data_IF_492554821610
#
_entry.id   IF_492554821610
#
_cell.length_a   1.000
_cell.length_b   1.000
_cell.length_c   1.000
_cell.angle_alpha   90.00
_cell.angle_beta   90.00
_cell.angle_gamma   90.00
#
_symmetry.space_group_name_H-M   'P 1'
#
loop_
_entity.id
_entity.type
_entity.pdbx_description
1 polymer ?
#
# COMPACT_ATOMS: atom_id res chain seq x y z
N UNK A 1 8.98 8.17 -11.84
CA UNK A 1 7.68 8.42 -12.42
C UNK A 1 8.14 10.43 -12.51
N UNK A 2 8.51 11.02 -11.47
CA UNK A 2 8.37 12.44 -11.47
C UNK A 2 8.99 12.88 -12.57
N UNK A 3 10.35 12.46 -12.61
CA UNK A 3 11.49 12.99 -14.05
C UNK A 3 11.00 12.35 -15.77
N UNK A 4 10.01 11.72 -15.61
CA UNK A 4 9.44 11.65 -17.34
C UNK A 4 8.59 12.48 -18.03
N UNK A 5 9.08 12.90 -18.99
CA UNK A 5 8.93 13.87 -19.80
C UNK A 5 8.22 13.06 -21.15
N UNK A 6 7.60 13.62 -21.86
CA UNK A 6 6.90 13.52 -23.23
C UNK A 6 8.09 14.04 -24.41
N UNK A 7 7.80 13.54 -25.45
CA UNK A 7 8.60 13.61 -26.81
C UNK A 7 8.77 15.44 -26.62
N UNK A 8 8.22 16.60 -26.08
CA UNK A 8 8.28 18.10 -25.97
C UNK A 8 8.96 18.63 -25.11
N UNK A 9 8.97 17.50 -24.38
CA UNK A 9 9.67 18.08 -22.61
C UNK A 9 8.74 18.72 -21.71
N UNK A 10 7.71 18.19 -21.48
CA UNK A 10 6.77 19.05 -20.73
C UNK A 10 6.49 17.38 -19.91
N UNK A 11 6.78 17.48 -18.33
CA UNK A 11 6.85 16.44 -17.73
C UNK A 11 5.06 15.85 -17.37
N UNK A 12 4.88 13.94 -17.74
CA UNK A 12 4.02 13.58 -17.66
C UNK A 12 3.13 13.84 -16.10
N UNK A 13 4.37 14.00 -14.93
CA UNK A 13 3.37 14.72 -13.44
C UNK A 13 2.91 16.19 -14.07
N UNK A 14 1.32 16.18 -13.66
CA UNK A 14 0.94 17.33 -13.25
C UNK A 14 1.19 17.96 -11.90
N UNK A 15 2.41 18.55 -11.57
CA UNK A 15 2.96 19.85 -10.60
C UNK A 15 1.90 20.14 -9.48
N UNK A 16 0.75 20.52 -10.30
CA UNK A 16 -0.40 21.16 -9.34
C UNK A 16 -1.32 20.54 -8.70
N UNK A 17 -1.57 19.81 -8.86
CA UNK A 17 -2.69 18.63 -8.82
C UNK A 17 -2.16 17.14 -8.51
N UNK A 18 -0.92 17.14 -8.37
CA UNK A 18 -0.60 15.51 -8.27
C UNK A 18 -0.93 14.22 -8.94
N UNK A 19 -1.40 14.66 -10.14
CA UNK A 19 -1.73 14.11 -11.12
C UNK A 19 -1.06 13.30 -12.20
N UNK A 20 -1.05 11.88 -12.34
CA UNK A 20 -0.53 11.76 -13.78
C UNK A 20 -1.85 10.92 -14.47
N UNK A 21 -2.20 11.79 -15.68
CA UNK A 21 -2.86 11.69 -16.69
C UNK A 21 -4.82 11.37 -16.20
N UNK A 22 -4.44 12.59 -15.20
CA UNK A 22 -6.27 13.00 -14.69
C UNK A 22 -6.25 11.85 -13.41
N UNK A 23 -5.38 11.29 -13.11
CA UNK A 23 -5.96 10.20 -11.91
C UNK A 23 -5.17 10.33 -10.71
N UNK A 24 -5.53 10.36 -9.49
CA UNK A 24 -4.64 10.31 -8.42
C UNK A 24 -3.37 9.82 -8.29
N UNK A 25 -2.20 9.66 -7.75
CA UNK A 25 -1.15 9.05 -7.37
C UNK A 25 -1.50 8.84 -5.44
N UNK A 26 -0.93 7.47 -5.30
CA UNK A 26 -0.90 7.16 -4.10
C UNK A 26 0.63 6.57 -4.02
N UNK A 27 1.03 6.84 -3.05
CA UNK A 27 2.88 6.33 -2.67
C UNK A 27 2.94 5.62 -1.60
N UNK A 28 2.99 4.70 -1.98
CA UNK A 28 3.11 3.22 -0.56
C UNK A 28 4.77 2.57 -0.95
N UNK A 29 5.07 2.76 0.41
CA UNK A 29 6.27 1.98 0.45
C UNK A 29 6.68 0.42 0.59
N UNK A 30 5.55 -0.40 0.56
CA UNK A 30 5.09 -1.63 0.27
C UNK A 30 4.96 -1.77 -1.06
N UNK A 31 4.98 -0.87 -1.69
CA UNK A 31 4.58 -1.24 -3.22
C UNK A 31 6.36 -1.91 -3.37
N UNK A 32 6.49 -3.16 -4.88
CA UNK A 32 8.20 -3.23 -4.78
C UNK A 32 8.64 -2.42 -5.73
N UNK A 33 9.87 -2.46 -5.76
CA UNK A 33 11.03 -1.51 -6.64
C UNK A 33 11.02 -2.15 -7.96
N UNK A 34 11.43 -0.82 -8.83
CA UNK A 34 10.77 -1.41 -10.11
C UNK A 34 12.09 -2.10 -10.51
N UNK A 35 12.43 -3.17 -10.36
CA UNK A 35 13.34 -4.18 -10.98
C UNK A 35 12.80 -5.48 -11.78
N UNK A 36 13.95 -6.32 -12.86
CA UNK A 36 13.14 -7.02 -13.60
C UNK A 36 11.78 -7.93 -12.88
N UNK A 37 11.04 -7.98 -13.55
CA UNK A 37 10.22 -9.12 -13.12
C UNK A 37 8.88 -8.62 -11.75
N UNK A 38 9.34 -7.18 -11.01
CA UNK A 38 8.55 -6.72 -10.28
C UNK A 38 7.22 -5.91 -10.80
N UNK A 39 6.22 -5.65 -10.08
CA UNK A 39 5.15 -4.90 -10.44
C UNK A 39 5.24 -3.76 -9.44
N UNK A 40 5.70 -2.76 -10.06
CA UNK A 40 5.92 -1.28 -9.15
C UNK A 40 4.37 -0.64 -9.08
N UNK A 41 3.88 -0.67 -10.40
CA UNK A 41 2.49 0.21 -10.50
C UNK A 41 1.44 -0.71 -10.46
N UNK A 42 0.08 -0.13 -9.33
CA UNK A 42 -0.68 -0.84 -9.84
C UNK A 42 -1.96 0.34 -10.07
N UNK A 43 -2.90 0.47 -11.23
CA UNK A 43 -3.65 1.54 -11.53
C UNK A 43 -5.18 0.76 -12.30
N UNK A 44 -5.72 1.40 -11.14
CA UNK A 44 -7.54 0.85 -11.79
C UNK A 44 -8.56 1.28 -10.27
N UNK A 45 -9.81 0.73 -10.12
CA UNK A 45 -10.61 1.07 -9.23
C UNK A 45 -10.24 0.04 -7.96
N UNK A 46 -9.65 0.56 -6.75
CA UNK A 46 -9.42 0.31 -5.67
C UNK A 46 -10.72 0.21 -4.98
N UNK A 47 -12.12 0.77 -5.16
CA UNK A 47 -13.39 0.74 -4.23
C UNK A 47 -13.75 -0.64 -4.49
N UNK A 48 -13.15 -1.26 -5.38
CA UNK A 48 -13.44 -2.99 -5.26
C UNK A 48 -12.92 -3.67 -4.35
N UNK A 49 -11.65 -3.46 -3.95
CA UNK A 49 -10.60 -4.14 -2.70
C UNK A 49 -11.55 -3.53 -1.54
N UNK A 50 -12.53 -5.04 -0.70
CA UNK A 50 -12.85 -4.59 0.16
C UNK A 50 -12.03 -5.03 1.99
N UNK A 51 -11.82 -4.52 2.64
CA UNK A 51 -11.26 -4.33 3.68
C UNK A 51 -11.95 -4.38 4.88
N UNK A 52 -12.27 -5.76 6.03
CA UNK A 52 -12.97 -5.73 7.06
C UNK A 52 -11.92 -6.19 7.89
N UNK A 53 -12.48 -5.07 9.15
CA UNK A 53 -11.61 -5.20 10.38
C UNK A 53 -12.43 -6.64 10.94
N UNK A 54 -11.98 -7.52 10.95
CA UNK A 54 -12.73 -8.42 12.07
C UNK A 54 -12.31 -8.33 13.84
N UNK A 55 -11.62 -7.61 13.93
CA UNK A 55 -11.16 -7.48 15.77
C UNK A 55 -10.17 -5.79 15.39
N UNK A 56 -10.72 -4.94 16.24
CA UNK A 56 -10.16 -3.80 16.18
C UNK A 56 -8.56 -4.12 17.25
N UNK A 57 -7.83 -3.12 16.86
CA UNK A 57 -5.99 -2.75 17.65
C UNK A 57 -6.85 -2.63 18.81
N UNK A 58 -6.32 -3.90 19.64
CA UNK A 58 -6.66 -4.02 21.04
C UNK A 58 -5.18 -4.18 21.75
N UNK A 59 -4.76 -3.47 22.92
CA UNK A 59 -3.71 -3.69 23.86
C UNK A 59 -4.09 -3.92 25.33
N UNK A 60 -3.11 -5.27 25.65
CA UNK A 60 -3.25 -5.45 26.86
C UNK A 60 -1.77 -5.81 27.74
N UNK A 61 -1.98 -4.87 28.50
CA UNK A 61 -0.54 -5.42 29.68
C UNK A 61 -0.64 -6.71 29.93
N UNK A 62 0.49 -7.64 30.15
CA UNK A 62 0.81 -8.88 30.73
C UNK A 62 1.77 -8.54 31.80
N UNK A 63 1.74 -8.44 33.06
CA UNK A 63 2.55 -8.44 34.02
C UNK A 63 2.46 -9.26 34.64
N UNK A 64 1.64 -11.00 34.73
CA UNK A 64 1.90 -11.81 35.33
C UNK A 64 2.99 -12.74 34.85
N UNK A 65 2.96 -12.64 33.43
CA UNK A 65 3.68 -13.54 32.71
C UNK A 65 5.40 -13.24 32.61
N UNK A 66 5.18 -11.43 33.10
CA UNK A 66 6.86 -10.97 33.47
C UNK A 66 7.22 -10.80 34.53
N UNK A 67 6.73 -11.30 35.76
CA UNK A 67 6.88 -10.56 37.02
C UNK A 67 8.28 -11.39 37.21
N UNK A 68 8.90 -12.18 36.63
CA UNK A 68 9.92 -13.14 37.40
C UNK A 68 11.02 -12.21 36.80
N UNK A 69 11.07 -11.78 36.17
CA UNK A 69 12.29 -10.89 35.47
C UNK A 69 11.83 -8.86 35.55
N UNK A 70 10.98 -8.69 36.55
CA UNK A 70 10.40 -7.34 36.81
C UNK A 70 9.92 -6.58 35.62
N UNK A 71 9.42 -6.96 34.57
CA UNK A 71 9.02 -6.24 33.02
C UNK A 71 7.85 -6.20 33.12
N UNK A 72 7.38 -5.41 32.53
CA UNK A 72 5.77 -5.12 31.81
C UNK A 72 5.69 -5.50 30.14
N UNK A 73 4.86 -6.77 29.60
CA UNK A 73 5.07 -6.89 28.80
C UNK A 73 3.72 -5.98 28.01
N UNK A 74 3.55 -5.75 26.96
CA UNK A 74 2.54 -5.50 26.07
C UNK A 74 2.10 -6.06 24.64
N UNK A 75 0.84 -6.28 24.66
CA UNK A 75 0.16 -7.14 23.37
C UNK A 75 -0.61 -6.27 22.72
N UNK A 76 -0.32 -5.93 21.68
CA UNK A 76 -1.32 -5.60 21.01
C UNK A 76 -1.57 -6.19 20.10
N UNK A 77 -3.19 -6.78 18.97
CA UNK A 77 -3.24 -7.21 18.13
C UNK A 77 -4.68 -6.73 17.29
N UNK A 78 -4.34 -6.55 16.20
CA UNK A 78 -5.70 -6.51 15.34
C UNK A 78 -5.83 -7.65 14.24
N UNK A 79 -6.81 -7.94 13.62
CA UNK A 79 -7.31 -8.85 12.90
C UNK A 79 -7.85 -8.53 11.68
N UNK A 80 -7.29 -8.15 9.87
CA UNK A 80 -7.92 -7.44 8.96
C UNK A 80 -8.27 -8.40 8.35
N UNK A 81 -8.77 -8.49 7.18
CA UNK A 81 -9.13 -9.44 6.28
C UNK A 81 -9.50 -8.75 4.87
N UNK A 82 -8.92 -9.06 3.38
CA UNK A 82 -9.00 -8.16 2.52
C UNK A 82 -9.24 -9.01 1.37
N UNK A 83 -10.27 -8.46 0.67
CA UNK A 83 -10.34 -9.26 -0.81
C UNK A 83 -10.32 -8.12 -2.44
N UNK A 84 -9.68 -8.27 -3.43
CA UNK A 84 -10.00 -8.33 -4.36
C UNK A 84 -11.35 -8.61 -5.18
N UNK A 85 -12.67 -7.71 -4.76
CA UNK A 85 -13.93 -8.07 -5.41
C UNK A 85 -13.82 -8.87 -6.86
N UNK A 86 -13.34 -7.67 -7.93
CA UNK A 86 -13.52 -7.77 -9.40
C UNK A 86 -11.86 -7.43 -9.41
N UNK A 87 -11.25 -8.70 -9.87
CA UNK A 87 -10.20 -8.81 -10.42
C UNK A 87 -9.44 -8.07 -11.58
N UNK A 88 -10.64 -7.55 -12.27
CA UNK A 88 -10.56 -7.02 -13.61
C UNK A 88 -10.31 -5.64 -13.62
N UNK A 89 -11.25 -5.05 -12.69
CA UNK A 89 -10.80 -3.53 -11.93
C UNK A 89 -9.28 -2.98 -12.00
N UNK A 90 -8.29 -3.92 -11.58
CA UNK A 90 -6.95 -3.75 -10.94
C UNK A 90 -6.03 -4.40 -12.20
N UNK A 91 -5.23 -3.02 -12.76
CA UNK A 91 -3.92 -3.50 -13.44
C UNK A 91 -2.56 -3.48 -13.17
N UNK A 92 -2.05 -4.17 -13.13
CA UNK A 92 -0.04 -4.48 -12.42
C UNK A 92 0.23 -4.07 -14.32
N UNK A 93 1.51 -2.77 -13.92
CA UNK A 93 2.37 -2.98 -14.57
C UNK A 93 3.33 -3.87 -14.41
N UNK A 94 4.44 -5.01 -14.92
CA UNK A 94 4.95 -5.74 -14.94
C UNK A 94 6.80 -4.63 -15.61
N UNK A 95 7.67 -4.61 -14.70
CA UNK A 95 8.72 -4.20 -14.96
C UNK A 95 9.21 -4.90 -16.02
N UNK A 96 9.86 -5.61 -17.58
CA UNK A 96 10.28 -6.48 -18.13
C UNK A 96 11.87 -5.98 -18.69
N UNK A 97 12.86 -6.63 -18.46
CA UNK A 97 14.23 -6.06 -18.92
C UNK A 97 14.02 -5.81 -20.47
#
# INVERSE_FOLDING_TARGET
>A
LRSLKDNAGQPIWNHANDTILGHKVCISEFMPTAESGSKPIAFGDFSYYWIICRRPVSIRTLTEQFTNVDCIGYLAYELLDGKLVRPEAIKVMQITD
#
